data_IF_184554433855
#
_entry.id   IF_184554433855
#
_cell.length_a   1.000
_cell.length_b   1.000
_cell.length_c   1.000
_cell.angle_alpha   90.00
_cell.angle_beta   90.00
_cell.angle_gamma   90.00
#
_symmetry.space_group_name_H-M   'P 1'
#
loop_
_entity.id
_entity.type
_entity.pdbx_description
1 polymer ?
#
# COMPACT_ATOMS: atom_id res chain seq x y z
N UNK A 1 -77.84 -9.98 -6.00
CA UNK A 1 -76.61 -9.74 -4.87
C UNK A 1 -75.67 -10.38 -4.65
N UNK A 2 -74.40 -10.97 -5.26
CA UNK A 2 -73.62 -11.41 -4.98
C UNK A 2 -72.59 -10.96 -6.14
N UNK A 3 -71.69 -9.30 -5.98
CA UNK A 3 -70.59 -9.06 -6.80
C UNK A 3 -69.41 -10.01 -6.27
N UNK A 4 -69.34 -10.94 -7.47
CA UNK A 4 -67.81 -11.55 -7.64
C UNK A 4 -66.79 -10.92 -7.84
N UNK A 5 -66.05 -10.32 -6.78
CA UNK A 5 -64.49 -9.31 -6.63
C UNK A 5 -63.95 -10.05 -7.22
N UNK A 6 -63.38 -10.95 -8.60
CA UNK A 6 -62.26 -11.08 -9.47
C UNK A 6 -61.14 -9.78 -8.81
N UNK A 7 -60.56 -10.35 -7.58
CA UNK A 7 -59.22 -9.33 -7.52
C UNK A 7 -58.09 -10.44 -8.37
N UNK A 8 -57.79 -9.57 -9.71
CA UNK A 8 -56.41 -10.03 -10.18
C UNK A 8 -55.15 -9.72 -9.48
N UNK A 9 -54.74 -10.83 -9.19
CA UNK A 9 -53.45 -10.86 -8.01
C UNK A 9 -52.44 -10.39 -9.92
N UNK A 10 -51.99 -9.42 -9.84
CA UNK A 10 -51.24 -8.56 -10.55
C UNK A 10 -49.50 -9.33 -10.29
N UNK A 11 -49.46 -10.76 -10.70
CA UNK A 11 -48.27 -11.13 -10.91
C UNK A 11 -47.29 -10.14 -11.32
N UNK A 12 -46.18 -9.47 -10.11
CA UNK A 12 -45.38 -8.88 -9.62
C UNK A 12 -44.02 -9.19 -10.68
N UNK A 13 -43.99 -10.12 -11.88
CA UNK A 13 -43.25 -10.67 -12.84
C UNK A 13 -42.16 -9.98 -13.35
N UNK A 14 -42.83 -8.68 -13.71
CA UNK A 14 -41.28 -8.00 -14.39
C UNK A 14 -39.98 -7.42 -13.26
N UNK A 15 -40.82 -7.01 -11.84
CA UNK A 15 -39.39 -6.84 -10.75
C UNK A 15 -38.42 -8.33 -10.65
N UNK A 16 -38.96 -9.20 -10.82
CA UNK A 16 -38.33 -10.21 -10.37
C UNK A 16 -37.12 -11.06 -12.18
N UNK A 17 -38.09 -10.47 -13.14
CA UNK A 17 -37.28 -10.50 -14.07
C UNK A 17 -36.02 -9.61 -13.87
N UNK A 18 -36.24 -8.75 -13.57
CA UNK A 18 -34.87 -7.28 -13.87
C UNK A 18 -34.16 -8.05 -12.48
N UNK A 19 -34.45 -8.06 -11.70
CA UNK A 19 -33.98 -9.07 -10.26
C UNK A 19 -33.09 -9.81 -10.69
N UNK A 20 -33.66 -11.11 -10.96
CA UNK A 20 -32.45 -12.13 -11.54
C UNK A 20 -31.83 -11.76 -13.01
N UNK A 21 -31.99 -10.88 -13.65
CA UNK A 21 -31.47 -10.45 -14.47
C UNK A 21 -30.00 -9.83 -14.44
N UNK A 22 -30.63 -8.77 -13.60
CA UNK A 22 -29.15 -8.14 -12.40
C UNK A 22 -28.59 -8.66 -11.72
N UNK A 23 -28.86 -10.11 -11.21
CA UNK A 23 -28.36 -11.31 -10.51
C UNK A 23 -27.39 -11.68 -11.18
N UNK A 24 -27.83 -12.54 -12.87
CA UNK A 24 -27.02 -12.83 -13.68
C UNK A 24 -26.26 -12.43 -14.02
N UNK A 25 -26.05 -11.04 -14.81
CA UNK A 25 -25.34 -10.04 -15.03
C UNK A 25 -24.58 -10.15 -13.80
N UNK A 26 -24.41 -10.01 -12.16
CA UNK A 26 -23.74 -10.19 -11.88
C UNK A 26 -22.54 -11.54 -11.08
N UNK A 27 -23.64 -12.44 -11.65
CA UNK A 27 -22.97 -14.13 -12.04
C UNK A 27 -22.00 -13.94 -12.95
N UNK A 28 -22.07 -13.01 -14.11
CA UNK A 28 -20.92 -12.92 -15.22
C UNK A 28 -19.90 -12.52 -14.80
N UNK A 29 -19.69 -11.20 -13.89
CA UNK A 29 -18.86 -10.25 -14.02
C UNK A 29 -17.80 -11.30 -12.97
N UNK A 30 -16.80 -11.61 -13.40
CA UNK A 30 -15.45 -12.47 -13.10
C UNK A 30 -15.53 -11.84 -11.70
N UNK A 31 -15.31 -12.28 -10.63
CA UNK A 31 -14.96 -11.80 -8.93
C UNK A 31 -13.67 -10.96 -9.20
N UNK A 32 -12.58 -11.67 -9.73
CA UNK A 32 -11.53 -10.81 -10.16
C UNK A 32 -11.30 -9.64 -10.88
N UNK A 33 -12.15 -9.08 -11.67
CA UNK A 33 -13.29 -7.84 -11.82
C UNK A 33 -13.39 -6.58 -11.04
N UNK A 34 -14.47 -7.40 -10.36
CA UNK A 34 -14.48 -6.44 -8.89
C UNK A 34 -13.79 -5.97 -8.03
N UNK A 35 -13.61 -4.32 -8.23
CA UNK A 35 -12.78 -3.60 -7.45
C UNK A 35 -13.56 -3.59 -5.90
N UNK A 36 -12.40 -3.79 -5.26
CA UNK A 36 -12.73 -3.69 -3.48
C UNK A 36 -12.93 -4.78 -3.02
N UNK A 37 -13.39 -6.16 -3.53
CA UNK A 37 -13.42 -7.60 -3.42
C UNK A 37 -12.30 -7.93 -2.81
N UNK A 38 -12.03 -8.72 -1.40
CA UNK A 38 -10.84 -9.34 -1.07
C UNK A 38 -11.21 -11.19 -1.10
N UNK A 39 -10.35 -11.65 -1.83
CA UNK A 39 -9.98 -13.35 -1.52
C UNK A 39 -8.72 -13.57 -1.47
N UNK A 40 -8.28 -14.93 -1.35
CA UNK A 40 -7.13 -15.51 -1.36
C UNK A 40 -6.42 -15.43 -2.52
N UNK A 41 -4.90 -15.07 -2.80
CA UNK A 41 -3.81 -14.87 -3.51
C UNK A 41 -4.30 -16.08 -4.81
N UNK A 42 -4.36 -17.62 -4.12
CA UNK A 42 -4.95 -18.62 -4.90
C UNK A 42 -5.86 -18.38 -6.14
N UNK A 43 -6.92 -17.59 -5.53
CA UNK A 43 -7.91 -17.09 -6.94
C UNK A 43 -7.96 -16.19 -7.31
N UNK A 44 -7.13 -15.75 -7.62
CA UNK A 44 -6.98 -14.38 -8.30
C UNK A 44 -6.09 -14.62 -9.67
N UNK A 45 -6.24 -14.40 -10.51
CA UNK A 45 -5.60 -13.75 -12.17
C UNK A 45 -4.25 -13.33 -11.93
N UNK A 46 -3.70 -14.06 -12.30
CA UNK A 46 -1.84 -13.15 -13.10
C UNK A 46 -2.61 -11.58 -13.61
N UNK A 47 -1.99 -10.80 -12.95
CA UNK A 47 -1.66 -8.98 -13.64
C UNK A 47 -2.67 -8.26 -13.35
N UNK A 48 -3.61 -8.65 -11.92
CA UNK A 48 -4.40 -8.03 -10.93
C UNK A 48 -3.75 -7.03 -10.46
N UNK A 49 -4.16 -6.31 -10.32
CA UNK A 49 -3.84 -4.83 -9.23
C UNK A 49 -4.11 -4.74 -7.88
N UNK A 50 -3.26 -5.42 -6.96
CA UNK A 50 -3.90 -5.51 -5.57
C UNK A 50 -3.20 -4.73 -4.54
N UNK A 51 -4.42 -4.31 -3.22
CA UNK A 51 -3.68 -3.80 -1.93
C UNK A 51 -3.69 -4.28 -1.13
N UNK A 52 -3.43 -3.91 0.39
CA UNK A 52 -4.13 -4.43 1.74
C UNK A 52 -3.46 -6.08 1.64
N UNK A 53 -2.52 -6.08 1.29
CA UNK A 53 -1.62 -7.90 1.16
C UNK A 53 -1.19 -8.38 2.42
N UNK A 54 -1.96 -9.18 2.97
CA UNK A 54 -1.65 -10.11 3.91
C UNK A 54 0.03 -10.93 4.29
N UNK A 55 0.90 -10.98 5.05
CA UNK A 55 2.52 -11.43 4.87
C UNK A 55 2.06 -12.66 4.94
N UNK A 56 1.61 -13.24 6.37
CA UNK A 56 1.10 -14.59 6.53
C UNK A 56 -0.42 -15.14 6.74
N UNK A 57 -0.94 -15.89 6.20
CA UNK A 57 -2.29 -16.42 6.47
C UNK A 57 -2.96 -15.55 7.59
N UNK A 58 -4.34 -14.88 7.41
CA UNK A 58 -4.97 -14.62 8.53
C UNK A 58 -4.51 -13.75 9.54
N UNK A 59 -3.24 -12.81 9.42
CA UNK A 59 -2.41 -12.36 10.39
C UNK A 59 -2.84 -10.39 9.69
N UNK A 60 -3.58 -10.31 8.83
CA UNK A 60 -4.22 -9.58 8.55
C UNK A 60 -3.25 -8.83 7.43
N UNK A 61 -3.91 -7.34 6.71
CA UNK A 61 -3.00 -6.99 5.60
C UNK A 61 -2.47 -6.19 6.28
N UNK A 62 -0.77 -6.51 6.01
CA UNK A 62 0.23 -5.77 5.97
C UNK A 62 1.20 -4.86 5.17
N UNK A 63 0.52 -5.40 3.89
CA UNK A 63 1.90 -4.83 3.16
C UNK A 63 0.98 -3.58 2.12
N UNK A 64 1.15 -2.86 1.23
CA UNK A 64 0.62 -1.92 0.31
C UNK A 64 -0.90 -1.54 0.76
N UNK A 65 -0.71 -0.63 1.83
CA UNK A 65 -1.48 0.20 2.40
C UNK A 65 -1.46 1.74 2.21
N UNK A 66 -0.60 2.26 1.83
CA UNK A 66 -0.55 3.81 1.43
C UNK A 66 -1.31 4.26 0.83
N UNK A 67 -2.06 5.43 0.66
CA UNK A 67 -2.52 6.03 -0.23
C UNK A 67 -2.25 6.03 -1.78
N UNK A 68 -3.24 5.53 -2.55
CA UNK A 68 -2.57 5.60 -3.73
C UNK A 68 -1.42 4.45 -4.43
N UNK A 69 -1.09 3.80 -3.02
CA UNK A 69 -0.42 2.36 -3.45
C UNK A 69 -1.23 1.04 -4.00
N UNK A 70 -0.26 0.53 -4.85
CA UNK A 70 -0.72 -0.83 -5.23
C UNK A 70 0.18 -1.61 -5.57
N UNK A 71 0.42 -3.52 -5.69
CA UNK A 71 0.76 -4.16 -5.99
C UNK A 71 0.37 -5.06 -7.37
N UNK A 72 1.01 -6.26 -8.09
CA UNK A 72 0.76 -6.72 -9.04
C UNK A 72 1.52 -7.94 -9.24
N UNK A 73 0.24 -9.54 -9.43
CA UNK A 73 0.63 -9.90 -9.27
C UNK A 73 1.39 -10.56 -10.90
N UNK A 74 2.58 -11.27 -10.77
CA UNK A 74 3.26 -11.59 -11.70
C UNK A 74 3.19 -12.76 -12.01
N UNK A 75 3.15 -14.07 -11.14
CA UNK A 75 3.56 -15.43 -11.34
C UNK A 75 1.82 -16.21 -11.08
N UNK A 76 1.50 -17.06 -11.84
CA UNK A 76 0.20 -17.58 -11.34
C UNK A 76 0.63 -18.53 -9.68
N UNK A 77 -0.82 -17.98 -9.06
CA UNK A 77 -1.00 -18.66 -7.61
C UNK A 77 -0.89 -19.93 -7.61
N UNK A 78 -0.73 -20.65 -8.78
CA UNK A 78 -1.12 -22.04 -8.54
C UNK A 78 -0.06 -22.70 -7.89
N UNK A 79 0.88 -22.12 -7.25
CA UNK A 79 2.11 -23.04 -6.66
C UNK A 79 1.55 -22.42 -5.02
N UNK A 80 2.54 -22.87 -3.86
CA UNK A 80 2.34 -22.82 -2.62
C UNK A 80 2.21 -21.21 -2.16
N UNK A 81 3.54 -20.58 -3.40
CA UNK A 81 4.14 -19.10 -3.05
C UNK A 81 3.30 -18.35 -4.53
N UNK A 82 3.02 -17.13 -4.39
CA UNK A 82 2.71 -16.03 -5.69
C UNK A 82 3.77 -15.18 -5.48
N UNK A 83 4.05 -14.44 -7.00
CA UNK A 83 5.40 -13.58 -6.73
C UNK A 83 4.62 -12.41 -7.16
N UNK A 84 4.09 -11.70 -6.28
CA UNK A 84 3.87 -9.99 -6.14
C UNK A 84 5.21 -8.98 -6.53
N UNK A 85 4.68 -8.06 -7.41
CA UNK A 85 5.55 -6.88 -7.47
C UNK A 85 5.11 -5.75 -7.11
N UNK A 86 5.80 -5.44 -5.59
CA UNK A 86 6.06 -4.53 -4.39
C UNK A 86 5.70 -2.95 -5.38
N UNK A 87 5.42 -1.77 -4.60
CA UNK A 87 5.02 -0.64 -4.85
C UNK A 87 6.69 -0.12 -4.72
N UNK A 88 7.48 -0.73 -4.02
CA UNK A 88 9.13 -0.42 -4.05
C UNK A 88 9.53 -1.04 -5.32
N UNK A 89 8.95 -1.96 -5.98
CA UNK A 89 9.98 -2.58 -7.18
C UNK A 89 10.74 -3.90 -7.11
N UNK A 90 10.22 -4.15 -5.58
CA UNK A 90 10.74 -5.34 -5.19
C UNK A 90 9.62 -6.60 -5.29
N UNK A 91 10.46 -7.80 -6.26
CA UNK A 91 9.45 -9.08 -6.07
C UNK A 91 9.44 -9.41 -5.20
N UNK A 92 8.08 -9.87 -4.33
CA UNK A 92 8.45 -10.77 -3.42
C UNK A 92 7.12 -12.15 -3.44
N UNK A 93 8.10 -13.18 -2.68
CA UNK A 93 7.01 -14.45 -2.65
C UNK A 93 6.44 -14.20 -1.37
N UNK A 94 4.96 -14.43 -1.49
CA UNK A 94 4.00 -14.57 -0.22
C UNK A 94 3.13 -16.25 -0.82
N UNK A 95 2.74 -16.61 0.54
CA UNK A 95 1.79 -17.43 0.47
C UNK A 95 0.35 -18.16 -0.11
N UNK A 96 0.04 -18.79 -1.12
CA UNK A 96 -1.07 -18.47 -2.05
C UNK A 96 -2.43 -18.04 -1.23
N UNK A 97 -1.74 -18.45 0.24
CA UNK A 97 -3.50 -18.67 1.02
C UNK A 97 -3.62 -17.23 1.76
N UNK A 98 -2.63 -16.19 1.63
CA UNK A 98 -2.67 -14.92 2.19
C UNK A 98 -3.47 -14.20 1.31
N UNK A 99 -4.65 -13.74 1.64
CA UNK A 99 -5.42 -12.53 1.69
C UNK A 99 -4.93 -11.51 0.83
N UNK A 100 -5.72 -11.01 -0.63
CA UNK A 100 -5.06 -9.27 -0.81
C UNK A 100 -6.91 -8.66 -1.52
N UNK A 101 -6.98 -7.84 -1.32
CA UNK A 101 -8.41 -6.81 -2.12
C UNK A 101 -7.91 -6.16 -3.45
N UNK A 102 -8.78 -6.38 -4.37
CA UNK A 102 -8.71 -5.58 -5.81
C UNK A 102 -8.92 -4.47 -5.59
N UNK A 103 -7.59 -3.85 -6.25
CA UNK A 103 -7.64 -2.45 -6.86
C UNK A 103 -6.49 -1.86 -6.33
N UNK A 104 -6.68 -0.49 -6.13
CA UNK A 104 -5.17 0.49 -5.55
C UNK A 104 -6.01 1.05 -4.42
N UNK A 105 -5.19 1.73 -3.37
CA UNK A 105 -5.57 2.03 -2.06
C UNK A 105 -6.56 3.28 -2.53
N UNK A 106 -7.83 4.41 -2.22
CA UNK A 106 -8.06 5.38 -2.60
C UNK A 106 -7.03 6.57 -2.30
N UNK A 107 -7.49 7.41 -3.12
CA UNK A 107 -6.82 8.79 -2.59
C UNK A 107 -5.37 9.00 -3.23
N UNK A 108 -4.98 8.46 -4.52
CA UNK A 108 -4.23 8.89 -5.00
C UNK A 108 -3.14 10.36 -5.09
N UNK A 109 -4.00 11.52 -5.12
CA UNK A 109 -3.92 12.75 -4.99
C UNK A 109 -2.97 13.10 -3.64
N UNK A 110 -3.19 12.21 -2.64
CA UNK A 110 -2.24 12.17 -1.57
C UNK A 110 -0.93 12.78 -1.48
N UNK A 111 -0.13 12.24 -2.62
CA UNK A 111 1.56 12.35 -2.60
C UNK A 111 1.78 13.85 -3.44
N UNK A 112 0.47 14.86 -4.02
CA UNK A 112 1.00 15.95 -4.49
C UNK A 112 0.75 17.10 -3.82
N UNK A 113 -0.08 16.82 -2.59
CA UNK A 113 -0.31 17.88 -1.57
C UNK A 113 0.64 18.13 -1.01
N UNK A 114 1.06 19.96 -1.10
CA UNK A 114 1.94 20.67 -0.48
C UNK A 114 1.65 21.46 0.43
N UNK A 115 2.63 21.18 1.54
CA UNK A 115 2.26 22.05 2.77
C UNK A 115 2.38 23.51 2.69
N UNK A 116 1.80 24.38 2.41
CA UNK A 116 1.97 25.69 1.84
C UNK A 116 2.66 26.50 3.74
N UNK A 117 2.51 25.75 4.85
CA UNK A 117 3.20 27.07 5.72
C UNK A 117 3.33 25.84 7.08
N UNK A 118 4.46 26.39 7.52
CA UNK A 118 4.95 25.55 8.72
C UNK A 118 4.06 25.33 9.68
N UNK A 119 3.31 26.13 9.93
CA UNK A 119 2.63 25.15 11.44
C UNK A 119 1.24 24.06 10.48
N UNK A 120 1.13 23.80 9.07
CA UNK A 120 0.67 22.67 8.81
C UNK A 120 1.35 21.61 9.12
N UNK A 121 2.42 21.65 8.95
CA UNK A 121 3.50 20.24 9.43
C UNK A 121 3.15 19.96 11.15
N UNK A 122 3.32 21.18 11.98
CA UNK A 122 3.00 20.95 13.00
C UNK A 122 1.51 20.22 13.21
N UNK A 123 0.30 20.35 12.61
CA UNK A 123 -0.53 19.83 12.78
C UNK A 123 -0.51 17.88 12.28
N UNK A 124 0.20 18.07 11.37
CA UNK A 124 0.34 16.58 11.61
C UNK A 124 1.66 15.87 12.67
N UNK A 125 1.58 16.59 13.27
CA UNK A 125 2.36 15.79 14.71
C UNK A 125 4.00 15.78 14.40
N UNK A 126 4.62 16.58 13.24
CA UNK A 126 5.52 16.79 13.03
C UNK A 126 6.57 18.10 13.46
N UNK A 127 7.51 17.67 14.80
CA UNK A 127 8.29 18.54 14.86
C UNK A 127 9.23 19.54 14.16
N UNK A 128 9.81 20.28 14.30
CA UNK A 128 11.09 20.82 13.77
C UNK A 128 12.52 20.36 13.90
N UNK A 129 12.83 19.13 12.76
CA UNK A 129 14.22 18.79 13.02
C UNK A 129 15.42 19.37 12.58
N UNK A 130 16.68 19.79 13.67
CA UNK A 130 17.51 20.12 13.78
C UNK A 130 18.45 19.60 12.49
N UNK A 131 19.37 20.20 11.93
CA UNK A 131 20.40 19.90 11.08
C UNK A 131 21.53 19.34 11.87
N UNK A 132 22.83 18.62 11.39
CA UNK A 132 23.89 18.33 12.31
C UNK A 132 24.44 19.01 12.21
N UNK A 133 24.63 19.93 11.21
CA UNK A 133 25.83 20.91 10.62
C UNK A 133 25.38 22.04 11.94
N UNK A 134 24.29 22.37 12.24
CA UNK A 134 23.78 23.41 13.04
C UNK A 134 23.91 22.89 14.70
N UNK A 135 24.60 22.01 14.80
CA UNK A 135 24.66 21.25 16.21
C UNK A 135 26.56 21.40 16.62
N UNK A 136 26.77 20.93 18.34
CA UNK A 136 28.20 20.89 18.56
C UNK A 136 28.80 19.43 18.09
N UNK A 137 30.02 19.39 17.70
CA UNK A 137 30.82 18.40 17.76
C UNK A 137 30.07 16.98 18.55
N UNK A 138 29.99 17.21 19.91
CA UNK A 138 29.43 16.63 20.80
C UNK A 138 28.09 15.72 20.19
N UNK A 139 27.18 16.82 19.80
CA UNK A 139 26.23 16.08 19.74
C UNK A 139 25.66 15.38 18.05
N UNK A 140 26.59 15.64 17.26
CA UNK A 140 26.48 15.17 15.76
C UNK A 140 27.58 14.94 15.24
N UNK A 141 28.39 14.12 14.43
CA UNK A 141 29.52 13.54 13.78
C UNK A 141 29.54 14.91 12.03
N UNK A 142 28.85 15.94 12.50
CA UNK A 142 28.74 16.96 11.03
C UNK A 142 28.86 18.35 12.36
N UNK A 143 28.82 17.98 13.67
CA UNK A 143 28.63 19.24 14.35
C UNK A 143 29.89 19.94 14.28
N UNK A 144 30.02 21.38 14.73
CA UNK A 144 31.31 22.33 14.88
C UNK A 144 31.56 22.71 13.48
N UNK A 145 33.11 23.38 13.95
CA UNK A 145 33.80 23.96 13.01
C UNK A 145 33.25 25.97 12.72
N UNK A 146 34.41 27.01 12.32
CA UNK A 146 34.20 28.22 12.53
C UNK A 146 33.07 28.39 11.26
N UNK A 147 31.69 28.90 11.28
CA UNK A 147 30.98 28.91 10.50
C UNK A 147 30.35 27.77 10.19
N UNK A 148 29.91 27.86 8.25
CA UNK A 148 29.37 26.75 7.74
C UNK A 148 30.27 26.32 6.69
N UNK A 149 30.40 24.93 7.65
CA UNK A 149 31.23 23.51 7.20
C UNK A 149 30.30 22.66 6.08
N UNK A 150 31.23 21.98 5.15
CA UNK A 150 31.04 20.89 4.42
C UNK A 150 30.28 19.86 5.37
N UNK A 151 29.54 19.33 5.31
CA UNK A 151 29.06 18.42 6.11
C UNK A 151 30.07 16.90 6.56
N UNK A 152 30.95 17.20 5.50
CA UNK A 152 32.47 15.98 5.67
C UNK A 152 33.26 17.25 6.59
N UNK A 153 33.05 16.70 7.45
CA UNK A 153 34.37 17.71 8.46
C UNK A 153 35.99 17.34 7.76
N UNK A 154 36.96 18.17 8.25
CA UNK A 154 38.05 17.99 7.53
C UNK A 154 38.70 16.84 7.03
N UNK A 155 38.24 15.47 7.63
CA UNK A 155 38.83 13.85 7.46
C UNK A 155 37.74 13.72 5.63
N UNK A 156 36.48 14.44 4.83
CA UNK A 156 36.26 13.75 3.82
C UNK A 156 35.34 12.82 3.72
N UNK A 157 34.97 12.34 5.11
CA UNK A 157 34.08 11.55 5.66
C UNK A 157 32.58 11.99 5.18
N UNK A 158 32.26 10.82 4.14
CA UNK A 158 30.32 11.10 3.33
C UNK A 158 29.52 11.34 4.85
N UNK A 159 28.82 11.91 4.19
CA UNK A 159 27.19 12.39 5.25
C UNK A 159 26.84 11.07 6.18
N UNK A 160 26.58 11.24 7.51
CA UNK A 160 26.77 10.45 8.66
C UNK A 160 25.25 10.57 9.38
N UNK A 161 24.52 9.50 10.04
CA UNK A 161 23.62 9.57 11.28
C UNK A 161 24.45 10.36 12.27
N UNK A 162 23.09 10.70 13.11
CA UNK A 162 24.11 10.94 14.70
C UNK A 162 24.89 10.08 15.92
N UNK A 163 24.48 8.73 14.81
CA UNK A 163 25.23 7.78 15.34
C UNK A 163 26.56 7.32 14.34
N UNK A 164 26.81 8.27 13.57
CA UNK A 164 28.03 7.87 12.95
C UNK A 164 27.85 6.69 11.85
N UNK A 165 26.65 6.11 11.31
CA UNK A 165 26.61 5.21 10.59
C UNK A 165 26.55 6.00 9.37
N UNK A 166 26.97 5.81 8.05
CA UNK A 166 27.15 6.57 6.57
C UNK A 166 25.40 6.38 6.25
N UNK A 167 24.93 7.27 5.22
CA UNK A 167 23.44 8.04 5.45
C UNK A 167 23.72 8.14 3.37
N UNK A 168 24.51 7.82 2.57
CA UNK A 168 24.67 8.24 1.54
C UNK A 168 25.62 6.47 1.14
N UNK A 169 25.89 6.85 -0.50
CA UNK A 169 26.78 5.93 -1.05
C UNK A 169 26.34 4.05 -0.65
N UNK A 170 24.67 3.79 -0.80
CA UNK A 170 24.06 2.79 -0.91
C UNK A 170 24.45 1.67 0.49
N UNK A 171 24.66 2.49 1.80
CA UNK A 171 24.72 1.70 2.50
C UNK A 171 23.63 1.12 3.15
N UNK A 172 23.71 -0.50 3.31
CA UNK A 172 23.09 -1.04 3.57
C UNK A 172 22.78 -1.32 5.30
N UNK A 173 21.20 -1.09 5.60
CA UNK A 173 21.28 -1.11 6.93
C UNK A 173 20.85 -2.53 7.50
N UNK A 174 19.71 -3.24 6.76
CA UNK A 174 19.72 -4.49 6.97
C UNK A 174 20.24 -5.87 7.12
N UNK A 175 20.53 -7.11 7.71
CA UNK A 175 21.33 -7.87 7.61
C UNK A 175 21.77 -8.96 6.81
N UNK A 176 23.48 -9.11 6.15
CA UNK A 176 23.03 -9.59 4.85
C UNK A 176 22.42 -11.16 4.73
N UNK A 177 22.55 -11.60 5.71
CA UNK A 177 21.90 -12.75 6.18
C UNK A 177 20.08 -12.88 5.46
N UNK A 178 19.53 -11.83 5.15
CA UNK A 178 18.46 -12.28 4.59
C UNK A 178 17.60 -11.34 3.32
N UNK A 179 19.37 -11.38 2.41
CA UNK A 179 19.46 -10.83 1.43
C UNK A 179 19.55 -11.17 0.00
N UNK A 180 19.62 -12.83 0.39
CA UNK A 180 20.10 -13.91 -0.59
C UNK A 180 18.40 -14.22 -0.53
#
# INVERSE_FOLDING_TARGET
MYLFCLFSEVTNTSAQRTRESMMNQMVYSDINSRIGSCMPLSAMRIGTIIHNIELNPGQGGKLVRAAGTSAKILKEPTSAYCLIQMPSGVKKLIDSRCRATIGVVSNPSHGDRKLRKAGHSRWLGRRPVVRGVAMNPVDHPHGGGEGKSKSSGKWGKGSRTPWGKPTKGGYKTGPLKRRR
#
